data_IF_159442180336
#
_entry.id   IF_159442180336
#
_cell.length_a   1.000
_cell.length_b   1.000
_cell.length_c   1.000
_cell.angle_alpha   90.00
_cell.angle_beta   90.00
_cell.angle_gamma   90.00
#
_symmetry.space_group_name_H-M   'P 1'
#
loop_
_entity.id
_entity.type
_entity.pdbx_description
1 polymer ?
#
# COMPACT_ATOMS: atom_id res chain seq x y z
N UNK A 1 9.13 -28.16 -4.34
CA UNK A 1 10.45 -28.13 -3.98
C UNK A 1 10.92 -27.23 -2.78
N UNK A 2 10.52 -27.59 -1.64
CA UNK A 2 11.50 -26.78 -0.35
C UNK A 2 13.00 -26.55 -0.83
N UNK A 3 13.42 -25.06 -1.08
CA UNK A 3 14.58 -25.32 -1.41
C UNK A 3 15.92 -25.19 -0.14
N UNK A 4 16.61 -26.14 -0.18
CA UNK A 4 18.09 -25.88 0.09
C UNK A 4 19.11 -26.18 -0.72
N UNK A 5 20.19 -25.39 -0.86
CA UNK A 5 21.10 -25.16 -0.84
C UNK A 5 22.46 -26.09 -2.04
N UNK A 6 23.10 -25.06 -2.85
CA UNK A 6 24.34 -25.46 -3.64
C UNK A 6 24.72 -25.73 -5.07
N UNK A 7 25.35 -25.31 -6.07
CA UNK A 7 26.73 -25.13 -6.04
C UNK A 7 27.13 -24.43 -7.61
N UNK A 8 27.65 -23.50 -7.94
CA UNK A 8 28.86 -23.21 -9.24
C UNK A 8 28.34 -23.11 -10.48
N UNK A 9 28.96 -21.87 -10.92
CA UNK A 9 29.87 -21.67 -12.37
C UNK A 9 29.38 -21.71 -14.12
N UNK A 10 29.62 -19.92 -14.39
CA UNK A 10 30.07 -19.98 -15.15
C UNK A 10 29.54 -20.62 -17.07
N UNK A 11 29.25 -19.41 -17.13
CA UNK A 11 29.83 -18.61 -19.11
C UNK A 11 28.50 -17.81 -19.86
N UNK A 12 28.72 -16.73 -20.35
CA UNK A 12 28.63 -16.14 -21.36
C UNK A 12 27.40 -16.04 -22.71
N UNK A 13 27.31 -15.16 -22.74
CA UNK A 13 26.45 -14.58 -24.58
C UNK A 13 24.99 -14.73 -25.01
N UNK A 14 24.04 -13.65 -25.02
CA UNK A 14 24.48 -12.32 -26.30
C UNK A 14 23.64 -11.60 -26.35
N UNK A 15 23.87 -10.05 -26.50
CA UNK A 15 22.70 -9.20 -27.49
C UNK A 15 21.56 -8.16 -26.27
N UNK A 16 22.12 -7.12 -27.63
CA UNK A 16 21.30 -5.67 -27.07
C UNK A 16 19.67 -5.60 -27.15
N UNK A 17 18.71 -6.38 -26.17
CA UNK A 17 17.71 -6.00 -26.30
C UNK A 17 17.24 -4.59 -25.23
N UNK A 18 16.70 -3.43 -26.09
CA UNK A 18 15.95 -2.59 -25.42
C UNK A 18 14.99 -2.98 -24.39
N UNK A 19 15.52 -2.82 -23.19
CA UNK A 19 14.84 -3.03 -21.97
C UNK A 19 13.35 -2.60 -21.97
N UNK A 20 12.27 -3.60 -22.47
CA UNK A 20 10.91 -2.81 -22.39
C UNK A 20 10.49 -2.07 -21.24
N UNK A 21 10.10 -1.00 -21.19
CA UNK A 21 9.66 -0.41 -19.95
C UNK A 21 8.13 -0.40 -19.44
N UNK A 22 7.55 -0.51 -18.66
CA UNK A 22 6.01 0.41 -18.52
C UNK A 22 6.37 1.65 -17.92
N UNK A 23 5.62 2.55 -17.72
CA UNK A 23 5.74 3.74 -17.27
C UNK A 23 4.16 3.88 -17.10
N UNK A 24 4.05 4.04 -15.19
CA UNK A 24 2.61 4.64 -14.61
C UNK A 24 2.58 6.14 -15.46
N UNK A 25 1.22 6.59 -15.95
CA UNK A 25 1.32 8.05 -15.93
C UNK A 25 -0.35 8.13 -15.77
N UNK A 26 -0.49 9.41 -15.36
CA UNK A 26 -1.23 10.02 -14.61
C UNK A 26 -2.71 9.80 -15.19
N UNK A 27 -2.71 9.76 -16.62
CA UNK A 27 -4.30 9.40 -17.45
C UNK A 27 -4.06 7.97 -17.83
N UNK A 28 -4.56 7.11 -17.01
CA UNK A 28 -4.63 5.77 -17.47
C UNK A 28 -5.47 5.10 -18.75
N UNK A 29 -5.97 6.17 -19.13
CA UNK A 29 -6.89 5.89 -20.51
C UNK A 29 -6.30 5.44 -21.95
N UNK A 30 -4.79 5.12 -21.56
CA UNK A 30 -3.91 4.70 -22.32
C UNK A 30 -3.20 3.24 -22.07
N UNK A 31 -3.16 3.13 -20.45
CA UNK A 31 -2.85 1.36 -20.27
C UNK A 31 -4.32 0.47 -20.55
N UNK A 32 -4.75 -0.14 -20.88
CA UNK A 32 -6.08 -0.87 -21.22
C UNK A 32 -5.56 -1.98 -20.33
N UNK A 33 -5.90 -2.14 -19.14
CA UNK A 33 -6.36 -3.04 -18.07
C UNK A 33 -7.38 -2.80 -16.52
N UNK A 34 -8.24 -2.35 -16.68
CA UNK A 34 -9.17 -1.74 -16.04
C UNK A 34 -9.85 -3.39 -15.96
N UNK A 35 -9.64 -4.69 -15.36
CA UNK A 35 -10.92 -5.32 -15.16
C UNK A 35 -12.09 -5.14 -14.70
N UNK A 36 -12.51 -6.06 -16.04
CA UNK A 36 -13.98 -5.51 -16.06
C UNK A 36 -14.74 -6.65 -14.71
N UNK A 37 -15.10 -6.49 -13.74
CA UNK A 37 -15.49 -6.95 -12.99
C UNK A 37 -16.64 -8.23 -13.24
N UNK A 38 -17.25 -9.68 -12.73
CA UNK A 38 -18.45 -10.16 -13.12
C UNK A 38 -19.65 -9.00 -12.51
N UNK A 39 -20.97 -9.22 -14.03
CA UNK A 39 -22.13 -8.90 -13.34
C UNK A 39 -21.95 -7.10 -13.24
N UNK A 40 -21.84 -6.42 -14.00
CA UNK A 40 -22.83 -5.75 -14.44
C UNK A 40 -22.83 -4.27 -13.47
N UNK A 41 -21.62 -3.63 -13.22
CA UNK A 41 -21.77 -2.58 -12.79
C UNK A 41 -20.25 -2.72 -11.97
N UNK A 42 -19.02 -2.14 -12.19
CA UNK A 42 -18.83 -0.52 -11.92
C UNK A 42 -17.36 -0.87 -12.42
N UNK A 43 -16.61 0.96 -12.88
CA UNK A 43 -15.49 1.25 -13.68
C UNK A 43 -14.79 1.48 -12.09
N UNK A 44 -13.62 1.14 -12.12
CA UNK A 44 -12.26 1.71 -11.11
C UNK A 44 -11.81 2.96 -11.98
N UNK A 45 -12.13 3.99 -10.91
CA UNK A 45 -11.63 5.50 -11.57
C UNK A 45 -10.13 4.99 -11.24
N UNK A 46 -9.40 4.89 -12.99
CA UNK A 46 -8.12 4.27 -13.02
C UNK A 46 -6.87 5.33 -12.24
N UNK A 47 -7.09 6.48 -11.99
CA UNK A 47 -5.77 7.60 -11.87
C UNK A 47 -4.97 6.43 -11.23
N UNK A 48 -3.55 6.59 -11.45
CA UNK A 48 -2.75 6.22 -10.83
C UNK A 48 -2.18 6.99 -9.16
N UNK A 49 -2.30 6.16 -8.32
CA UNK A 49 -2.16 7.05 -6.60
C UNK A 49 -0.77 7.10 -6.78
N UNK A 50 -0.05 5.51 -6.84
CA UNK A 50 0.92 4.79 -6.45
C UNK A 50 2.19 5.15 -7.50
N UNK A 51 3.11 5.41 -7.52
CA UNK A 51 4.44 5.29 -8.34
C UNK A 51 4.17 6.11 -9.64
N UNK A 52 3.90 6.97 -9.23
CA UNK A 52 3.26 8.13 -10.71
C UNK A 52 4.94 8.45 -11.57
N UNK A 53 4.79 8.31 -12.52
CA UNK A 53 6.12 8.05 -13.41
C UNK A 53 7.47 7.35 -12.85
N UNK A 54 6.97 6.25 -12.50
CA UNK A 54 7.68 5.23 -12.01
C UNK A 54 7.93 4.10 -13.14
N UNK A 55 9.25 4.05 -13.49
CA UNK A 55 9.28 2.97 -14.61
C UNK A 55 9.89 1.50 -14.38
N UNK A 56 9.03 0.46 -14.73
CA UNK A 56 9.64 -0.89 -14.44
C UNK A 56 10.14 -1.53 -15.23
N UNK A 57 10.89 -2.20 -15.06
CA UNK A 57 11.95 -2.97 -16.29
C UNK A 57 11.11 -4.78 -16.57
N UNK A 58 10.36 -4.38 -17.85
CA UNK A 58 10.32 -6.00 -18.30
C UNK A 58 11.12 -6.92 -18.81
N UNK A 59 11.28 -8.39 -18.25
CA UNK A 59 11.82 -9.26 -19.07
C UNK A 59 11.83 -9.39 -20.61
N UNK A 60 12.99 -9.66 -21.06
CA UNK A 60 12.60 -9.89 -22.34
C UNK A 60 11.81 -11.48 -22.93
N UNK A 61 11.67 -12.11 -22.31
CA UNK A 61 10.80 -13.41 -22.09
C UNK A 61 9.80 -12.92 -21.90
N UNK A 62 9.06 -11.68 -21.76
CA UNK A 62 7.74 -10.94 -21.82
C UNK A 62 7.15 -11.26 -23.29
N UNK A 63 8.19 -11.02 -23.96
CA UNK A 63 7.43 -11.10 -25.89
C UNK A 63 7.29 -12.28 -26.15
N UNK A 64 8.19 -12.82 -25.19
CA UNK A 64 7.84 -14.46 -26.22
C UNK A 64 6.83 -15.42 -25.66
N UNK A 65 6.16 -15.29 -24.20
CA UNK A 65 4.97 -15.67 -23.73
C UNK A 65 3.79 -14.82 -23.73
N UNK A 66 4.17 -13.44 -24.56
CA UNK A 66 2.79 -12.93 -24.84
C UNK A 66 2.07 -12.57 -22.62
N UNK A 67 2.93 -12.09 -22.19
CA UNK A 67 2.96 -12.14 -20.87
C UNK A 67 3.35 -11.43 -19.82
N UNK A 68 3.43 -10.28 -19.05
CA UNK A 68 3.99 -9.52 -18.28
C UNK A 68 5.07 -9.99 -17.49
N UNK A 69 6.21 -10.03 -17.61
CA UNK A 69 7.37 -10.72 -16.34
C UNK A 69 7.99 -9.45 -16.06
N UNK A 70 7.98 -8.76 -14.93
CA UNK A 70 8.79 -7.66 -14.12
C UNK A 70 9.78 -8.54 -14.04
N UNK A 71 11.35 -6.87 -14.17
CA UNK A 71 12.25 -7.44 -13.57
C UNK A 71 12.38 -6.43 -11.96
N UNK A 72 12.45 -7.07 -10.87
CA UNK A 72 12.72 -6.47 -9.86
C UNK A 72 14.11 -6.24 -8.96
N UNK A 73 14.33 -5.20 -9.03
CA UNK A 73 15.58 -4.54 -8.86
C UNK A 73 15.62 -4.30 -6.75
N UNK A 74 14.76 -4.34 -6.18
CA UNK A 74 14.63 -4.08 -4.90
C UNK A 74 13.62 -4.55 -4.09
N UNK A 75 13.43 -4.83 -3.20
CA UNK A 75 11.94 -5.10 -2.33
C UNK A 75 11.27 -3.88 -1.98
N UNK A 76 11.31 -2.93 -1.97
CA UNK A 76 10.69 -1.49 -2.64
C UNK A 76 9.86 -2.04 -3.82
N UNK A 77 10.61 -1.91 -4.79
CA UNK A 77 10.35 -2.10 -6.31
C UNK A 77 8.89 -3.28 -6.04
N UNK A 78 9.52 -4.60 -5.20
CA UNK A 78 8.20 -5.52 -5.23
C UNK A 78 7.32 -5.33 -4.99
N UNK A 79 7.33 -4.62 -3.06
CA UNK A 79 6.09 -3.80 -2.51
C UNK A 79 5.53 -3.08 -4.04
N UNK A 80 5.83 -1.76 -4.33
CA UNK A 80 5.24 -1.04 -4.86
C UNK A 80 4.28 -1.56 -5.72
N UNK A 81 5.06 -2.39 -7.04
CA UNK A 81 4.57 -3.22 -8.17
C UNK A 81 3.37 -4.07 -7.26
N UNK A 82 3.56 -5.03 -6.31
CA UNK A 82 2.65 -5.57 -5.54
C UNK A 82 1.46 -5.08 -5.62
N UNK A 83 1.74 -3.74 -4.58
CA UNK A 83 0.04 -2.22 -4.42
C UNK A 83 -0.41 -2.31 -5.81
N UNK A 84 0.32 -1.77 -6.72
CA UNK A 84 -0.30 -1.43 -7.87
C UNK A 84 -1.08 -2.47 -8.38
N UNK A 85 -0.25 -3.99 -8.65
CA UNK A 85 -1.58 -4.45 -9.26
C UNK A 85 -2.67 -4.95 -7.92
N UNK A 86 -2.64 -5.38 -6.63
CA UNK A 86 -3.87 -5.54 -5.83
C UNK A 86 -4.64 -3.95 -6.12
N UNK A 87 -4.54 -2.64 -6.21
CA UNK A 87 -4.92 -1.92 -6.60
C UNK A 87 -6.25 -1.81 -8.12
N UNK A 88 -5.16 -2.92 -8.66
CA UNK A 88 -6.00 -3.00 -10.02
C UNK A 88 -6.76 -4.50 -9.99
N UNK A 89 -6.64 -5.12 -8.54
CA UNK A 89 -7.61 -6.13 -8.63
C UNK A 89 -7.04 -7.35 -9.86
N UNK A 90 -5.84 -7.39 -9.86
CA UNK A 90 -5.11 -8.36 -10.71
C UNK A 90 -5.31 -9.33 -9.88
N UNK A 91 -5.60 -10.52 -10.58
CA UNK A 91 -5.65 -11.98 -9.91
C UNK A 91 -3.95 -12.31 -9.84
N UNK A 92 -3.16 -12.60 -10.65
CA UNK A 92 -1.75 -12.64 -11.24
C UNK A 92 -1.20 -11.59 -11.26
N UNK A 93 0.46 -11.72 -10.64
CA UNK A 93 1.74 -10.67 -11.15
C UNK A 93 2.95 -12.18 -11.11
N UNK A 94 3.78 -11.49 -12.49
CA UNK A 94 4.55 -12.17 -12.43
C UNK A 94 6.07 -11.85 -13.16
N UNK A 95 6.69 -12.37 -11.89
CA UNK A 95 8.49 -11.47 -12.07
C UNK A 95 9.47 -12.12 -11.98
N UNK A 96 11.03 -11.78 -12.16
CA UNK A 96 12.41 -12.17 -12.09
C UNK A 96 13.07 -11.33 -11.03
N UNK A 97 14.13 -11.98 -10.47
CA UNK A 97 14.51 -11.15 -9.35
C UNK A 97 16.37 -10.86 -10.07
N UNK A 98 16.38 -9.56 -10.35
CA UNK A 98 18.10 -9.33 -10.71
C UNK A 98 19.09 -9.57 -9.61
N UNK A 99 18.72 -9.80 -8.81
CA UNK A 99 19.24 -10.32 -7.00
C UNK A 99 18.70 -10.83 -5.84
N UNK A 100 19.15 -11.44 -5.12
CA UNK A 100 18.42 -12.35 -4.15
C UNK A 100 17.78 -10.79 -3.35
N UNK A 101 16.62 -11.27 -3.05
CA UNK A 101 15.36 -9.87 -2.18
C UNK A 101 15.29 -10.53 -0.96
N UNK A 102 15.25 -9.93 0.27
CA UNK A 102 15.00 -9.94 1.34
C UNK A 102 13.18 -10.10 1.29
N UNK A 103 12.60 -11.31 1.24
CA UNK A 103 11.25 -11.25 1.25
C UNK A 103 10.33 -10.55 2.45
N UNK A 104 11.19 -11.21 3.57
CA UNK A 104 10.58 -10.51 4.96
C UNK A 104 10.46 -8.62 5.04
N UNK A 105 11.93 -8.24 4.42
CA UNK A 105 11.57 -6.82 3.89
C UNK A 105 10.46 -5.85 3.32
N UNK A 106 9.85 -7.04 2.24
CA UNK A 106 8.73 -6.44 1.16
C UNK A 106 7.78 -6.23 2.14
N UNK A 107 7.42 -7.40 2.87
CA UNK A 107 5.90 -7.00 3.92
C UNK A 107 6.06 -5.36 4.41
N UNK A 108 6.58 -5.18 4.95
CA UNK A 108 6.02 -4.07 5.53
C UNK A 108 5.89 -3.09 4.99
N UNK A 109 6.90 -2.68 3.73
CA UNK A 109 6.78 -1.80 2.92
C UNK A 109 5.38 -2.15 2.09
N UNK A 110 5.30 -3.59 2.17
CA UNK A 110 3.81 -3.57 1.04
C UNK A 110 2.71 -3.69 1.75
N UNK A 111 2.63 -3.81 3.36
CA UNK A 111 1.66 -3.47 4.19
C UNK A 111 1.45 -1.91 4.31
N UNK A 112 2.25 -1.01 4.11
CA UNK A 112 1.92 0.36 4.58
C UNK A 112 1.47 1.04 3.12
N UNK A 113 0.50 0.44 2.19
CA UNK A 113 0.41 1.23 0.88
C UNK A 113 -1.02 -0.10 1.24
N UNK A 114 -1.69 -0.99 1.71
CA UNK A 114 -2.70 -1.91 2.11
C UNK A 114 -3.51 -0.86 2.85
N UNK A 115 -5.09 -0.62 1.69
CA UNK A 115 -6.08 -0.26 2.54
C UNK A 115 -7.03 -1.20 3.21
N UNK A 116 -6.97 -2.15 1.90
CA UNK A 116 -7.87 -3.54 2.16
C UNK A 116 -7.04 -4.81 2.43
N UNK A 117 -7.89 -5.60 3.03
CA UNK A 117 -7.19 -7.38 3.24
C UNK A 117 -7.07 -7.84 1.85
N UNK A 118 -6.19 -8.79 1.22
CA UNK A 118 -5.61 -9.47 0.58
C UNK A 118 -4.85 -11.19 0.75
N UNK A 119 -5.51 -12.14 0.43
CA UNK A 119 -4.96 -12.98 0.31
C UNK A 119 -3.78 -13.31 -0.47
N UNK A 120 -2.31 -13.28 -0.42
CA UNK A 120 -1.27 -13.84 -1.39
C UNK A 120 -0.53 -15.18 -1.27
N UNK A 121 -0.42 -15.44 -2.18
CA UNK A 121 0.27 -16.88 -2.52
C UNK A 121 1.43 -16.45 -3.39
N UNK A 122 2.81 -17.03 -3.13
CA UNK A 122 3.78 -16.86 -3.80
C UNK A 122 3.91 -18.25 -4.08
N UNK A 123 4.26 -18.41 -5.86
CA UNK A 123 4.78 -19.85 -6.31
C UNK A 123 5.91 -19.58 -7.03
N UNK A 124 6.84 -20.24 -7.29
CA UNK A 124 8.04 -20.64 -8.59
C UNK A 124 7.36 -21.17 -9.46
N UNK A 125 7.06 -20.68 -10.63
CA UNK A 125 6.58 -21.07 -11.35
C UNK A 125 7.62 -21.54 -13.25
N UNK A 126 7.28 -22.50 -13.53
CA UNK A 126 7.96 -22.94 -14.92
C UNK A 126 7.22 -22.59 -16.34
N UNK A 127 7.77 -20.99 -16.48
CA UNK A 127 7.07 -20.40 -17.49
C UNK A 127 7.50 -21.40 -19.27
N UNK A 128 7.32 -21.44 -20.39
CA UNK A 128 7.90 -21.69 -21.76
C UNK A 128 8.61 -20.18 -22.41
N UNK A 129 9.51 -20.21 -21.57
CA UNK A 129 10.81 -19.09 -22.06
C UNK A 129 12.04 -19.73 -23.10
N UNK A 130 12.44 -18.77 -23.31
CA UNK A 130 13.48 -18.76 -24.58
C UNK A 130 14.65 -19.67 -23.45
N UNK A 131 15.18 -18.88 -22.13
CA UNK A 131 15.96 -19.15 -21.11
C UNK A 131 15.69 -19.85 -20.03
N UNK A 132 15.75 -21.50 -20.26
CA UNK A 132 15.52 -22.46 -19.62
C UNK A 132 16.04 -22.47 -17.95
N UNK A 133 16.73 -21.77 -17.63
CA UNK A 133 17.30 -21.61 -16.50
C UNK A 133 16.96 -20.51 -15.41
N UNK A 134 16.49 -19.39 -15.90
CA UNK A 134 15.93 -18.37 -15.06
C UNK A 134 14.82 -18.99 -14.53
N UNK A 135 14.37 -18.13 -13.19
CA UNK A 135 13.52 -18.71 -12.23
C UNK A 135 12.47 -17.43 -11.88
N UNK A 136 11.10 -18.14 -12.60
CA UNK A 136 10.22 -17.15 -12.67
C UNK A 136 9.56 -17.10 -11.49
N UNK A 137 9.18 -16.10 -10.35
CA UNK A 137 7.86 -15.96 -9.49
C UNK A 137 6.43 -16.02 -9.69
N UNK A 138 5.74 -15.57 -9.22
CA UNK A 138 4.25 -15.69 -9.35
C UNK A 138 3.73 -15.38 -8.18
N UNK A 139 3.12 -14.12 -7.81
CA UNK A 139 2.14 -13.64 -6.59
C UNK A 139 0.62 -14.23 -7.42
N UNK A 140 -0.04 -14.69 -6.64
CA UNK A 140 -1.63 -14.69 -7.02
C UNK A 140 -2.39 -14.06 -5.63
N UNK A 141 -3.38 -13.25 -6.13
CA UNK A 141 -4.03 -12.42 -5.44
C UNK A 141 -5.90 -13.02 -4.92
N UNK A 142 -6.08 -13.04 -4.08
CA UNK A 142 -7.61 -13.44 -3.46
C UNK A 142 -7.91 -12.22 -2.49
N UNK A 143 -8.89 -11.86 -3.04
CA UNK A 143 -10.12 -10.93 -2.56
C UNK A 143 -11.80 -11.21 -1.97
N UNK A 144 -11.43 -10.82 -1.25
CA UNK A 144 -12.90 -10.97 -0.22
C UNK A 144 -13.90 -9.43 -0.74
N UNK A 145 -14.30 -10.21 -1.94
CA UNK A 145 -15.14 -8.68 -2.91
C UNK A 145 -15.98 -8.16 -1.74
N UNK A 146 -16.95 -8.80 -1.13
CA UNK A 146 -18.04 -8.26 -0.57
C UNK A 146 -17.64 -6.91 0.48
N UNK A 147 -16.63 -7.48 1.24
CA UNK A 147 -15.85 -6.54 2.55
C UNK A 147 -15.05 -5.34 1.98
N UNK A 148 -14.57 -5.54 0.52
CA UNK A 148 -14.26 -4.72 -0.47
C UNK A 148 -14.41 -3.77 -1.05
N UNK A 149 -15.76 -4.54 -1.54
CA UNK A 149 -16.88 -3.55 -2.03
C UNK A 149 -17.75 -2.38 -0.90
N UNK A 150 -17.66 -3.03 0.27
CA UNK A 150 -18.11 -1.67 0.98
C UNK A 150 -17.35 -1.00 1.83
N UNK A 151 -16.25 -1.68 1.78
CA UNK A 151 -14.72 -0.89 2.04
C UNK A 151 -14.94 0.32 1.17
N UNK A 152 -14.74 0.52 -0.27
CA UNK A 152 -14.78 1.09 -1.15
C UNK A 152 -16.01 2.22 -1.67
N UNK A 153 -17.37 1.59 -0.94
CA UNK A 153 -18.39 2.49 -1.54
C UNK A 153 -18.21 3.63 -0.32
N UNK A 154 -18.12 3.03 0.68
CA UNK A 154 -17.96 4.07 2.15
C UNK A 154 -16.89 4.81 2.19
N UNK A 155 -15.91 4.87 1.54
CA UNK A 155 -14.89 5.67 1.05
C UNK A 155 -15.22 6.56 0.52
N UNK A 156 -15.96 6.27 -0.95
CA UNK A 156 -16.53 7.72 -2.07
C UNK A 156 -17.41 8.28 -1.45
N UNK A 157 -18.39 7.75 -0.50
CA UNK A 157 -19.97 8.23 0.12
C UNK A 157 -18.82 9.35 1.23
N UNK A 158 -17.62 9.10 2.07
CA UNK A 158 -17.21 9.60 2.83
C UNK A 158 -16.63 11.24 2.06
N UNK A 159 -15.86 11.02 1.24
CA UNK A 159 -15.14 11.75 0.46
C UNK A 159 -15.67 12.48 -0.18
N UNK A 160 -17.02 12.16 -0.76
CA UNK A 160 -17.75 13.04 -2.08
C UNK A 160 -17.71 14.59 -1.95
N UNK A 161 -17.90 15.16 -0.20
CA UNK A 161 -17.87 16.49 -0.04
C UNK A 161 -16.60 17.45 -0.62
N UNK A 162 -15.60 16.65 -0.74
CA UNK A 162 -14.22 16.67 -0.29
C UNK A 162 -13.35 16.69 -1.84
N UNK A 163 -14.25 16.06 -2.79
CA UNK A 163 -13.29 15.70 -4.08
C UNK A 163 -13.20 17.30 -4.90
N UNK A 164 -14.07 18.28 -4.45
CA UNK A 164 -13.15 19.47 -5.32
C UNK A 164 -12.75 20.12 -5.22
N UNK A 165 -12.04 20.40 -6.07
CA UNK A 165 -10.41 21.16 -6.24
C UNK A 165 -10.24 22.29 -5.73
N UNK A 166 -11.38 22.88 -5.28
CA UNK A 166 -11.64 24.25 -3.64
C UNK A 166 -10.98 23.43 -2.72
N UNK A 167 -10.94 22.35 -1.92
CA UNK A 167 -10.88 22.00 -0.89
C UNK A 167 -8.80 21.70 -1.20
N UNK A 168 -8.30 22.22 0.02
CA UNK A 168 -6.68 21.99 0.06
C UNK A 168 -6.39 21.01 0.90
N UNK A 169 -5.24 20.20 0.13
CA UNK A 169 -4.81 18.84 1.20
C UNK A 169 -5.34 18.67 2.22
N UNK A 170 -4.78 20.35 3.21
CA UNK A 170 -5.27 20.16 4.63
C UNK A 170 -7.03 19.79 4.86
N UNK A 171 -7.43 20.89 4.40
CA UNK A 171 -8.84 20.85 4.53
C UNK A 171 -9.29 19.29 4.06
N UNK A 172 -9.10 18.82 2.91
CA UNK A 172 -9.49 17.33 3.21
C UNK A 172 -8.62 16.48 3.92
N UNK A 173 -7.16 16.04 4.57
CA UNK A 173 -7.03 15.44 5.40
C UNK A 173 -7.48 15.76 6.75
N UNK A 174 -8.29 16.99 7.34
CA UNK A 174 -8.86 17.30 8.72
C UNK A 174 -9.97 17.32 8.43
N UNK A 175 -10.65 17.92 7.56
CA UNK A 175 -12.23 17.29 7.13
C UNK A 175 -12.73 16.28 7.36
N UNK A 176 -12.14 15.11 6.65
CA UNK A 176 -12.28 14.07 6.72
C UNK A 176 -11.74 13.01 7.89
N UNK A 177 -11.01 13.29 8.28
CA UNK A 177 -10.52 12.89 9.65
C UNK A 177 -11.76 13.08 10.30
N UNK A 178 -11.82 14.36 10.67
CA UNK A 178 -12.74 14.52 11.87
C UNK A 178 -14.73 14.11 11.43
N UNK A 179 -14.25 13.42 10.48
CA UNK A 179 -16.13 13.07 10.07
C UNK A 179 -15.63 11.60 10.56
N UNK A 180 -14.25 11.34 10.26
CA UNK A 180 -14.35 9.86 9.95
C UNK A 180 -14.48 9.68 11.91
N UNK A 181 -14.16 10.26 12.95
CA UNK A 181 -13.49 10.49 14.20
C UNK A 181 -15.32 10.23 14.80
N UNK A 182 -15.97 10.57 14.29
CA UNK A 182 -17.25 10.89 14.41
C UNK A 182 -18.16 9.51 14.52
N UNK A 183 -17.84 8.28 13.57
CA UNK A 183 -18.79 7.89 13.04
C UNK A 183 -18.09 6.68 13.70
N UNK A 184 -16.91 6.85 14.37
CA UNK A 184 -16.32 4.96 14.67
C UNK A 184 -16.59 4.91 16.42
N UNK A 185 -16.12 4.11 17.03
CA UNK A 185 -15.84 3.68 18.25
C UNK A 185 -14.55 3.36 18.87
N UNK A 186 -13.60 3.22 19.42
CA UNK A 186 -12.48 2.25 19.73
C UNK A 186 -13.14 1.02 20.06
N UNK A 187 -12.72 0.21 19.73
CA UNK A 187 -13.16 -1.75 20.11
C UNK A 187 -12.04 -2.16 21.15
N UNK A 188 -11.98 -1.62 22.40
CA UNK A 188 -11.26 -2.17 23.62
C UNK A 188 -11.81 -3.59 23.64
N UNK A 189 -12.61 -3.77 22.99
CA UNK A 189 -12.61 -5.66 23.31
C UNK A 189 -12.33 -6.58 22.57
N UNK A 190 -12.04 -5.64 21.59
CA UNK A 190 -10.84 -6.49 20.20
C UNK A 190 -9.46 -7.05 20.84
N UNK A 191 -8.73 -5.99 21.86
CA UNK A 191 -7.67 -6.21 21.86
C UNK A 191 -7.79 -7.30 23.04
N UNK A 192 -8.78 -7.53 23.34
CA UNK A 192 -8.47 -8.48 24.76
C UNK A 192 -9.26 -9.73 25.12
N UNK A 193 -10.09 -9.73 23.48
CA UNK A 193 -10.64 -11.47 23.41
C UNK A 193 -10.44 -11.85 21.87
N UNK A 194 -9.88 -12.83 21.87
CA UNK A 194 -8.87 -13.12 20.92
C UNK A 194 -9.71 -14.18 19.84
N UNK A 195 -11.45 -13.73 20.49
CA UNK A 195 -12.68 -14.35 20.34
C UNK A 195 -13.38 -13.20 18.73
N UNK A 196 -13.04 -11.60 19.38
CA UNK A 196 -13.23 -10.69 18.28
C UNK A 196 -12.96 -11.22 16.90
N UNK A 197 -13.62 -10.59 15.78
CA UNK A 197 -13.16 -10.41 14.52
C UNK A 197 -12.10 -10.10 13.97
N UNK A 198 -11.25 -10.77 12.96
CA UNK A 198 -10.56 -9.65 11.86
C UNK A 198 -10.81 -8.69 11.70
N UNK A 199 -12.23 -7.69 11.36
CA UNK A 199 -12.71 -6.86 10.89
C UNK A 199 -12.35 -5.63 11.87
N UNK A 200 -12.21 -5.73 13.19
CA UNK A 200 -11.40 -4.49 14.37
C UNK A 200 -10.52 -4.11 13.66
N UNK A 201 -9.65 -4.89 13.31
CA UNK A 201 -8.11 -4.82 12.88
C UNK A 201 -7.67 -4.71 11.37
N UNK A 202 -9.17 -4.28 10.21
CA UNK A 202 -8.61 -3.35 9.02
C UNK A 202 -10.01 -2.46 8.97
N UNK A 203 -9.61 -1.67 7.47
CA UNK A 203 -10.68 -0.15 7.27
C UNK A 203 -12.02 -1.15 7.60
N UNK A 204 -12.29 -2.76 7.13
CA UNK A 204 -13.73 -2.70 7.39
C UNK A 204 -14.70 -2.48 8.80
N UNK A 205 -13.88 -2.51 9.67
CA UNK A 205 -14.31 -2.36 11.02
C UNK A 205 -14.20 -1.02 11.05
N UNK A 206 -14.01 -0.29 10.77
CA UNK A 206 -14.44 1.56 10.65
C UNK A 206 -15.41 1.87 9.78
N UNK A 207 -15.15 0.63 8.39
CA UNK A 207 -16.23 1.27 7.34
C UNK A 207 -18.13 0.52 7.66
N UNK A 208 -17.50 -0.49 7.57
CA UNK A 208 -18.64 -1.29 8.14
C UNK A 208 -19.00 -2.20 9.11
N UNK A 209 -18.24 -1.77 10.01
CA UNK A 209 -18.91 -2.44 11.60
C UNK A 209 -19.23 -1.05 13.03
N UNK A 210 -18.29 -0.03 12.25
CA UNK A 210 -18.05 1.92 13.09
C UNK A 210 -17.59 1.43 14.63
N UNK A 211 -16.41 0.42 14.13
CA UNK A 211 -15.45 -0.28 15.85
C UNK A 211 -14.64 -0.73 15.39
N UNK A 212 -13.45 -0.11 15.80
CA UNK A 212 -12.22 -0.28 15.29
C UNK A 212 -11.00 -0.74 16.43
N UNK A 213 -10.10 -1.47 16.13
CA UNK A 213 -8.70 -0.78 17.20
C UNK A 213 -7.14 0.52 15.96
N UNK A 214 -5.95 0.45 16.41
CA UNK A 214 -5.51 1.21 15.38
C UNK A 214 -4.88 1.03 14.27
N UNK A 215 -4.91 -0.30 13.97
CA UNK A 215 -4.49 -0.48 12.49
C UNK A 215 -6.15 -0.59 12.01
N UNK A 216 -7.11 -0.75 11.81
CA UNK A 216 -8.23 0.06 11.57
C UNK A 216 -8.60 1.20 11.45
N UNK A 217 -8.20 1.92 12.10
CA UNK A 217 -8.43 3.53 12.06
C UNK A 217 -7.21 3.87 11.12
N UNK A 218 -5.94 3.35 11.11
CA UNK A 218 -4.79 4.27 10.16
C UNK A 218 -4.99 2.92 8.82
N UNK A 219 -5.67 1.87 8.47
CA UNK A 219 -5.90 1.46 7.43
C UNK A 219 -7.36 2.60 6.77
N UNK A 220 -8.33 2.67 7.76
CA UNK A 220 -9.48 3.42 7.50
C UNK A 220 -9.00 5.31 6.50
N UNK A 221 -8.43 5.79 7.71
CA UNK A 221 -8.07 7.16 7.16
C UNK A 221 -7.00 7.30 6.18
N UNK A 222 -5.94 5.95 5.46
CA UNK A 222 -5.23 5.98 4.74
C UNK A 222 -5.88 5.77 3.51
N UNK A 223 -7.16 5.21 2.92
CA UNK A 223 -8.11 4.64 2.43
C UNK A 223 -8.90 6.26 1.84
N UNK A 224 -9.30 6.62 2.91
CA UNK A 224 -10.10 8.05 2.68
C UNK A 224 -8.94 9.23 2.27
N UNK A 225 -7.64 9.33 2.51
CA UNK A 225 -6.83 10.32 2.21
C UNK A 225 -6.62 9.70 0.72
N UNK A 226 -6.29 8.30 0.30
CA UNK A 226 -6.35 8.23 -1.19
C UNK A 226 -7.52 8.22 -2.00
N UNK A 227 -8.32 7.95 -1.60
CA UNK A 227 -9.18 8.52 -2.73
C UNK A 227 -9.66 10.03 -2.71
N UNK A 228 -8.95 11.03 -2.22
CA UNK A 228 -8.61 12.37 -2.32
C UNK A 228 -7.56 13.00 -3.05
N UNK A 229 -6.87 11.98 -3.27
CA UNK A 229 -5.44 12.48 -3.69
C UNK A 229 -4.35 12.92 -3.07
N UNK A 230 -4.85 12.63 -1.72
CA UNK A 230 -3.75 13.13 -0.75
C UNK A 230 -2.43 11.99 -0.18
N UNK A 231 -1.63 12.34 -0.98
CA UNK A 231 -0.39 10.65 -0.78
C UNK A 231 -0.12 11.07 1.35
N UNK A 232 -0.72 9.28 1.35
CA UNK A 232 -0.16 8.89 2.82
C UNK A 232 -0.08 7.62 2.92
N UNK A 233 0.71 6.95 3.83
CA UNK A 233 0.99 5.62 3.73
C UNK A 233 0.89 5.34 5.47
N UNK A 234 0.76 3.51 5.66
CA UNK A 234 0.69 3.35 6.68
C UNK A 234 1.86 2.79 7.81
N UNK A 235 1.79 3.27 8.74
CA UNK A 235 3.18 3.08 9.94
C UNK A 235 2.43 1.88 10.46
N UNK A 236 3.02 0.87 10.72
CA UNK A 236 2.95 0.30 12.08
C UNK A 236 4.28 -0.65 12.81
N UNK A 237 4.19 -0.03 14.19
CA UNK A 237 5.48 -0.46 15.02
C UNK A 237 5.16 -1.37 15.90
N UNK A 238 5.98 -2.48 16.12
CA UNK A 238 5.67 -3.71 17.09
C UNK A 238 5.81 -3.50 18.24
N UNK A 239 6.60 -2.88 18.47
CA UNK A 239 7.60 -2.22 19.76
C UNK A 239 6.72 -1.70 20.32
N UNK A 240 6.17 -0.60 19.88
CA UNK A 240 4.87 0.00 20.43
C UNK A 240 3.43 -0.81 20.20
N UNK A 241 3.03 -1.90 19.54
CA UNK A 241 1.94 -2.56 19.11
C UNK A 241 0.93 -1.33 19.20
N UNK A 242 1.22 -0.86 17.71
CA UNK A 242 0.33 0.27 17.54
C UNK A 242 0.78 1.03 15.70
N UNK A 243 -0.51 1.39 15.16
CA UNK A 243 -0.54 2.00 13.76
C UNK A 243 -0.96 3.38 13.91
N UNK A 244 -0.59 4.22 12.94
CA UNK A 244 -0.49 5.14 12.65
C UNK A 244 -0.66 5.97 11.35
N UNK A 245 -1.09 6.53 10.76
CA UNK A 245 -0.57 7.27 9.46
C UNK A 245 0.88 8.47 9.13
N UNK A 246 1.78 8.03 7.86
CA UNK A 246 2.58 9.06 7.50
C UNK A 246 1.63 10.27 6.22
N UNK A 247 1.32 11.43 6.24
CA UNK A 247 0.70 12.07 5.18
C UNK A 247 1.21 13.44 4.79
N UNK A 248 1.42 13.43 3.56
CA UNK A 248 2.20 14.76 2.79
C UNK A 248 0.63 15.44 2.57
N UNK A 249 1.14 16.84 3.65
CA UNK A 249 0.45 18.24 3.47
C UNK A 249 1.12 19.13 3.83
N UNK A 250 0.68 20.41 2.40
CA UNK A 250 1.60 21.20 2.52
C UNK A 250 3.24 21.82 2.15
N UNK A 251 4.01 20.32 1.35
CA UNK A 251 5.05 20.16 0.53
C UNK A 251 5.69 19.39 2.03
N UNK A 252 5.45 18.93 3.11
CA UNK A 252 6.21 18.49 4.29
C UNK A 252 5.33 16.64 4.64
N UNK A 253 6.12 15.92 5.04
CA UNK A 253 5.42 15.21 5.35
C UNK A 253 5.67 14.89 6.92
N UNK A 254 4.03 14.57 7.52
CA UNK A 254 4.00 14.92 8.91
C UNK A 254 3.06 13.41 9.16
N UNK A 255 2.74 13.57 11.03
CA UNK A 255 2.39 12.33 11.07
C UNK A 255 0.86 12.69 11.77
N UNK A 256 -0.26 11.45 11.50
CA UNK A 256 -1.18 11.12 12.08
C UNK A 256 -1.61 10.11 12.74
N UNK A 257 -1.80 10.18 13.86
CA UNK A 257 -2.64 8.87 15.10
C UNK A 257 -3.99 9.62 15.00
N UNK A 258 -5.00 8.61 14.25
CA UNK A 258 -6.62 8.70 14.57
C UNK A 258 -7.22 8.40 15.75
N UNK A 259 -6.40 7.14 16.01
CA UNK A 259 -7.05 6.73 17.28
C UNK A 259 -6.35 7.35 18.73
N UNK A 260 -5.33 7.78 18.51
CA UNK A 260 -5.14 8.46 20.02
C UNK A 260 -5.90 10.17 19.51
N UNK A 261 -6.19 10.44 19.03
CA UNK A 261 -6.55 11.76 18.53
C UNK A 261 -8.08 11.50 18.78
N UNK A 262 -8.86 10.26 18.40
CA UNK A 262 -9.91 9.76 19.00
C UNK A 262 -10.17 10.17 20.39
N UNK A 263 -9.62 9.23 21.28
CA UNK A 263 -9.25 9.29 23.02
C UNK A 263 -9.88 10.97 23.06
N UNK A 264 -8.96 12.15 22.57
CA UNK A 264 -8.77 13.08 23.63
C UNK A 264 -9.62 14.20 22.36
N UNK A 265 -10.14 14.11 21.42
CA UNK A 265 -11.10 14.90 20.33
C UNK A 265 -12.54 14.88 20.89
N UNK A 266 -12.96 14.17 21.48
CA UNK A 266 -14.34 14.14 22.03
C UNK A 266 -14.42 14.48 23.13
N UNK A 267 -13.81 14.90 24.00
CA UNK A 267 -12.86 16.17 25.12
C UNK A 267 -13.04 17.25 25.17
N UNK A 268 -12.19 17.89 23.98
CA UNK A 268 -11.87 18.87 23.94
C UNK A 268 -11.85 20.07 22.85
N UNK A 269 -12.05 18.83 21.03
CA UNK A 269 -12.12 19.67 19.55
C UNK A 269 -10.62 20.25 19.13
N UNK A 270 -9.26 19.72 20.28
CA UNK A 270 -7.88 20.08 20.13
C UNK A 270 -7.55 19.28 19.59
N UNK A 271 -6.62 19.43 18.63
CA UNK A 271 -5.55 18.75 17.80
C UNK A 271 -4.21 18.35 18.56
N UNK A 272 -4.04 17.10 18.87
CA UNK A 272 -2.72 16.75 19.61
C UNK A 272 -1.90 15.77 18.91
N UNK A 273 -2.55 14.72 17.69
CA UNK A 273 -1.88 14.16 16.85
C UNK A 273 -2.01 14.46 15.69
N UNK A 274 -2.50 15.48 15.13
CA UNK A 274 -3.13 15.69 13.34
C UNK A 274 -1.72 16.54 13.14
N UNK A 275 -1.19 15.89 12.49
CA UNK A 275 -0.26 16.95 11.11
C UNK A 275 0.95 16.90 12.08
N UNK A 276 1.24 16.31 13.23
CA UNK A 276 2.60 16.89 14.27
C UNK A 276 3.85 16.37 13.23
N UNK A 277 4.74 16.45 13.72
CA UNK A 277 6.21 16.24 13.33
C UNK A 277 7.11 15.37 13.89
N UNK A 278 7.93 14.21 13.47
CA UNK A 278 8.74 13.15 14.04
C UNK A 278 9.16 13.46 15.51
N UNK A 279 9.90 14.89 16.26
CA UNK A 279 10.19 15.11 16.99
C UNK A 279 8.52 15.25 17.94
N UNK A 280 7.85 15.70 17.28
CA UNK A 280 6.67 15.65 18.76
C UNK A 280 6.08 14.08 18.63
N UNK A 281 6.00 13.67 17.61
CA UNK A 281 5.41 11.79 17.63
C UNK A 281 6.01 11.43 18.85
N UNK A 282 7.30 10.88 18.09
CA UNK A 282 8.74 10.39 19.10
C UNK A 282 8.50 10.76 20.75
N UNK A 283 8.18 11.92 20.99
CA UNK A 283 7.67 12.07 22.51
C UNK A 283 7.03 10.47 23.35
N UNK A 284 6.02 9.92 22.52
CA UNK A 284 5.57 8.98 23.51
C UNK A 284 5.07 8.10 22.31
N UNK A 285 4.99 8.06 20.98
CA UNK A 285 6.04 6.83 20.24
C UNK A 285 6.91 6.44 19.55
N UNK A 286 7.13 5.40 19.52
CA UNK A 286 8.46 4.30 19.06
C UNK A 286 8.30 4.03 17.77
N UNK A 287 9.24 3.93 16.77
CA UNK A 287 9.26 3.30 15.95
C UNK A 287 10.12 2.01 15.91
N UNK A 288 9.90 1.12 15.05
CA UNK A 288 10.81 -0.27 14.66
C UNK A 288 12.12 0.28 14.52
N UNK A 289 13.02 -0.72 15.08
CA UNK A 289 14.65 -0.05 14.70
C UNK A 289 14.46 -1.25 13.31
N UNK A 290 14.81 -0.83 11.96
CA UNK A 290 14.97 -1.22 10.95
C UNK A 290 15.40 -2.26 11.38
N UNK A 291 15.32 -3.96 10.78
CA UNK A 291 15.99 -4.71 10.72
C UNK A 291 15.26 -6.01 9.35
N UNK A 292 15.27 -6.88 9.74
CA UNK A 292 15.29 -8.19 8.03
C UNK A 292 13.83 -7.35 8.16
N UNK A 293 12.32 -7.53 9.07
CA UNK A 293 11.32 -7.83 8.72
C UNK A 293 10.60 -6.70 9.40
N UNK A 294 11.16 -5.49 10.03
CA UNK A 294 10.90 -4.23 10.27
C UNK A 294 11.38 -2.47 9.90
N UNK A 295 10.46 -1.84 9.71
CA UNK A 295 10.94 -0.38 9.17
C UNK A 295 11.44 0.70 10.40
N UNK A 296 12.26 1.00 10.29
CA UNK A 296 12.51 2.64 11.25
C UNK A 296 11.99 3.99 10.58
N UNK A 297 11.87 5.13 11.06
CA UNK A 297 11.37 5.96 10.74
C UNK A 297 12.09 6.94 9.17
N UNK A 298 13.17 6.38 9.37
CA UNK A 298 13.88 6.63 7.87
C UNK A 298 13.75 5.92 6.41
N UNK A 299 13.38 4.81 6.93
CA UNK A 299 13.13 3.88 5.75
C UNK A 299 11.40 4.15 5.69
N UNK A 300 10.84 4.23 6.37
CA UNK A 300 9.21 4.98 6.03
C UNK A 300 9.66 6.05 5.40
N UNK A 301 9.85 7.03 5.05
CA UNK A 301 10.30 8.58 4.57
C UNK A 301 10.58 8.02 3.31
N UNK A 302 11.81 7.44 3.42
CA UNK A 302 12.59 7.02 2.29
C UNK A 302 11.47 6.09 0.92
N UNK A 303 10.84 5.10 1.65
CA UNK A 303 9.76 4.60 0.60
C UNK A 303 8.80 5.54 0.78
N UNK A 304 7.76 6.24 1.33
CA UNK A 304 6.93 7.33 1.17
C UNK A 304 7.23 7.80 -0.49
N UNK A 305 8.32 9.07 -0.51
CA UNK A 305 9.04 9.40 -1.38
C UNK A 305 9.59 8.49 -2.81
N UNK A 306 9.51 7.30 -2.28
CA UNK A 306 9.71 6.18 -3.71
C UNK A 306 8.47 5.89 -4.14
N UNK A 307 7.61 6.00 -3.38
CA UNK A 307 5.58 5.62 -3.98
C UNK A 307 5.71 6.33 -4.44
N UNK A 308 5.52 7.67 -3.75
CA UNK A 308 4.97 9.01 -4.27
C UNK A 308 6.28 9.95 -4.28
N UNK A 309 6.34 9.81 -5.85
CA UNK A 309 7.76 10.40 -6.42
C UNK A 309 7.25 12.17 -6.93
N UNK A 310 6.19 12.75 -6.45
CA UNK A 310 5.61 13.99 -6.74
C UNK A 310 6.45 14.84 -5.50
N UNK A 311 6.62 13.94 -4.18
CA UNK A 311 6.98 14.73 -2.74
C UNK A 311 8.64 14.40 -2.82
N UNK A 312 9.09 14.51 -3.88
CA UNK A 312 10.66 14.28 -3.47
C UNK A 312 11.43 16.03 -3.90
N UNK A 313 10.56 16.72 -4.48
CA UNK A 313 11.42 17.66 -4.71
C UNK A 313 10.22 18.84 -3.21
N UNK A 314 9.57 19.07 -2.73
CA UNK A 314 9.19 19.72 -1.23
C UNK A 314 10.30 19.92 -0.42
N UNK A 315 10.65 20.63 -0.28
CA UNK A 315 11.96 21.25 0.60
C UNK A 315 11.37 22.94 1.32
#
# INVERSE_FOLDING_TARGET
MKRMITLSCVLLMVLSGCIKQIVIDKDPYTNTNAGKLPEGRYEINSHPYYGIGYIFDLSDESEFIDMEVYIVHSEKELALLMAIHIEQLAQDFYYVEDRELNYDKVWPYLYSLLVNEVTILEDIVELPVSKPTETFYKYTFTYEFSTLHEVENTIDEWTYPYKSSSFSDHDKAEYSLVDMLKEVEYDDAAVDDETRTDAAYSAYGVFGEGQAVCNGYAQAYMGILKDLDVPSILIASQIDDHAWNMVFVDGEWSYVDATWEDEYYEASEVWFYFLIDQTELETDHRFDSGAEDTLNAKEYVDFAKYVFPQTKEAQ
#
